data_IF_320075000422
#
_entry.id   IF_320075000422
#
_cell.length_a   1.000
_cell.length_b   1.000
_cell.length_c   1.000
_cell.angle_alpha   90.00
_cell.angle_beta   90.00
_cell.angle_gamma   90.00
#
_symmetry.space_group_name_H-M   'P 1'
#
loop_
_entity.id
_entity.type
_entity.pdbx_description
1 polymer ?
#
# COMPACT_ATOMS: atom_id res chain seq x y z
N UNK A 1 -11.96 7.88 10.00
CA UNK A 1 -11.21 6.93 9.25
C UNK A 1 -10.44 8.05 8.41
N UNK A 2 -9.89 7.86 7.27
CA UNK A 2 -9.00 8.10 6.05
C UNK A 2 -10.01 8.10 4.85
N UNK A 3 -9.83 9.50 4.16
CA UNK A 3 -10.55 8.63 2.90
C UNK A 3 -9.78 8.43 1.75
N UNK A 4 -9.85 8.01 0.33
CA UNK A 4 -9.62 6.87 -0.40
C UNK A 4 -8.66 8.06 -0.75
N UNK A 5 -8.53 9.00 -1.23
CA UNK A 5 -7.40 10.04 -1.75
C UNK A 5 -6.30 10.40 -0.69
N UNK A 6 -6.78 10.66 0.70
CA UNK A 6 -5.94 10.70 1.66
C UNK A 6 -5.02 9.29 1.83
N UNK A 7 -5.31 7.92 1.69
CA UNK A 7 -5.18 6.77 2.13
C UNK A 7 -4.13 6.45 0.97
N UNK A 8 -4.11 6.96 -0.44
CA UNK A 8 -3.45 6.82 -1.35
C UNK A 8 -2.52 7.92 -1.30
N UNK A 9 -2.56 9.06 -0.84
CA UNK A 9 -1.19 9.79 -0.80
C UNK A 9 -0.14 9.41 0.34
N UNK A 10 -1.09 8.92 1.32
CA UNK A 10 -0.06 8.51 2.73
C UNK A 10 0.77 7.50 2.05
N UNK A 11 0.22 6.14 1.01
CA UNK A 11 0.43 5.21 0.65
C UNK A 11 2.22 5.33 0.04
N UNK A 12 1.34 6.30 -1.19
CA UNK A 12 2.42 6.64 -2.03
C UNK A 12 4.07 7.54 -1.35
N UNK A 13 3.32 7.91 -0.35
CA UNK A 13 4.81 8.48 0.42
C UNK A 13 5.65 8.16 0.78
N UNK A 14 5.16 6.67 1.18
CA UNK A 14 6.07 5.46 1.54
C UNK A 14 6.04 4.73 1.15
N UNK A 15 5.99 4.96 -0.34
CA UNK A 15 6.64 3.85 -1.56
C UNK A 15 5.65 2.54 -1.60
N UNK A 16 4.37 2.55 -0.71
CA UNK A 16 3.22 1.64 -0.72
C UNK A 16 2.25 1.89 -2.48
N UNK A 17 1.89 1.94 -3.66
CA UNK A 17 1.33 1.99 -4.69
C UNK A 17 0.08 1.10 -4.32
N UNK A 18 -1.14 2.60 -4.36
CA UNK A 18 -2.67 1.36 -4.46
C UNK A 18 -3.40 2.68 -5.36
N UNK A 19 -4.42 2.07 -5.32
CA UNK A 19 -5.75 3.29 -6.35
C UNK A 19 -6.70 3.67 -5.31
N UNK A 20 -6.90 5.10 -5.00
CA UNK A 20 -8.64 5.11 -4.81
C UNK A 20 -9.60 4.95 -5.78
N UNK A 21 -10.44 4.60 -4.73
CA UNK A 21 -11.63 3.54 -5.82
C UNK A 21 -12.58 4.07 -5.38
N UNK A 22 -13.72 4.22 -5.40
CA UNK A 22 -15.48 4.47 -4.97
C UNK A 22 -15.95 2.83 -4.25
N UNK A 23 -16.55 2.94 -3.51
CA UNK A 23 -17.21 2.29 -2.80
C UNK A 23 -18.96 2.18 -3.24
N UNK A 24 -19.65 1.16 -3.16
CA UNK A 24 -21.01 1.28 -2.95
C UNK A 24 -21.55 2.06 -2.12
N UNK A 25 -22.34 3.05 -2.41
CA UNK A 25 -23.17 4.33 -2.01
C UNK A 25 -21.94 5.26 -1.35
N UNK A 26 -20.83 5.24 -1.72
CA UNK A 26 -19.96 6.31 -1.47
C UNK A 26 -20.53 8.03 -0.74
N UNK A 27 -19.78 7.60 0.26
CA UNK A 27 -20.21 9.22 1.17
C UNK A 27 -19.58 10.34 0.56
N UNK A 28 -18.21 10.22 -0.08
CA UNK A 28 -17.40 10.96 -0.50
C UNK A 28 -17.61 11.13 -2.16
N UNK A 29 -17.06 12.42 -2.81
CA UNK A 29 -16.96 12.76 -4.32
C UNK A 29 -15.89 11.75 -4.82
N UNK A 30 -16.26 11.75 -6.10
CA UNK A 30 -15.51 11.16 -6.95
C UNK A 30 -13.99 11.18 -6.64
N UNK A 31 -13.38 12.26 -6.99
CA UNK A 31 -12.02 12.86 -6.45
C UNK A 31 -11.71 12.38 -5.73
N UNK A 32 -12.10 12.14 -4.47
CA UNK A 32 -11.67 11.94 -3.04
C UNK A 32 -12.17 10.28 -2.40
N UNK A 33 -13.10 9.91 -2.93
CA UNK A 33 -13.79 7.98 -2.65
C UNK A 33 -13.83 8.30 -0.93
N UNK A 34 -14.16 6.89 -0.84
CA UNK A 34 -14.22 6.20 0.50
C UNK A 34 -13.41 4.94 0.94
N UNK A 35 -12.37 4.56 -0.50
CA UNK A 35 -11.53 3.04 -0.19
C UNK A 35 -10.79 3.14 -1.18
N UNK A 36 -9.79 2.10 -1.25
CA UNK A 36 -8.77 1.71 -2.06
C UNK A 36 -9.29 0.33 -2.53
N UNK A 37 -8.34 0.19 -3.72
CA UNK A 37 -7.85 -1.16 -4.68
C UNK A 37 -7.01 -1.64 -4.28
N UNK A 38 -6.82 -2.74 -3.83
CA UNK A 38 -5.18 -3.37 -3.79
C UNK A 38 -5.16 -4.55 -4.86
N UNK A 39 -3.89 -4.96 -5.50
CA UNK A 39 -3.77 -5.64 -6.50
C UNK A 39 -2.45 -6.55 -6.35
N UNK A 40 -2.71 -7.90 -6.14
CA UNK A 40 -1.80 -8.56 -5.76
C UNK A 40 -0.42 -9.09 -7.04
N UNK A 41 -1.30 -9.11 -8.41
CA UNK A 41 -0.57 -9.57 -9.58
C UNK A 41 1.12 -9.03 -9.54
N UNK A 42 1.26 -7.80 -9.36
CA UNK A 42 2.66 -7.01 -9.88
C UNK A 42 3.42 -7.78 -8.71
N UNK A 43 3.15 -8.20 -7.68
CA UNK A 43 4.07 -8.92 -6.43
C UNK A 43 3.91 -9.89 -6.10
N UNK A 44 3.21 -10.68 -6.84
CA UNK A 44 3.34 -12.23 -7.42
C UNK A 44 4.31 -12.15 -8.26
N UNK A 45 4.11 -11.85 -9.51
CA UNK A 45 4.98 -11.93 -10.49
C UNK A 45 6.21 -11.73 -10.03
N UNK A 46 6.70 -10.94 -9.06
CA UNK A 46 8.24 -10.79 -8.68
C UNK A 46 8.18 -11.82 -7.46
N UNK A 47 7.74 -12.50 -7.34
CA UNK A 47 7.85 -13.99 -5.87
C UNK A 47 7.77 -13.63 -4.98
N UNK A 48 6.74 -12.61 -4.18
CA UNK A 48 6.17 -12.74 -3.29
C UNK A 48 4.90 -13.55 -2.91
N UNK A 49 5.44 -13.79 -1.63
CA UNK A 49 4.36 -15.00 -1.28
C UNK A 49 3.69 -14.55 -0.32
N UNK A 50 2.68 -15.44 0.63
CA UNK A 50 1.74 -15.29 1.15
C UNK A 50 2.40 -14.75 2.29
N UNK A 51 3.34 -15.12 3.19
CA UNK A 51 3.83 -14.56 4.41
C UNK A 51 4.39 -13.46 3.87
N UNK A 52 4.57 -12.56 2.79
CA UNK A 52 5.32 -11.33 2.28
C UNK A 52 3.98 -10.84 2.56
N UNK A 53 2.21 -11.11 1.85
CA UNK A 53 1.17 -9.96 2.16
C UNK A 53 0.38 -10.35 3.41
N UNK A 54 1.06 -10.95 4.42
CA UNK A 54 0.53 -10.45 5.91
C UNK A 54 1.58 -9.41 6.44
N UNK A 55 2.64 -9.50 6.09
CA UNK A 55 3.40 -8.76 5.99
C UNK A 55 3.36 -6.63 5.68
N UNK A 56 2.99 -6.94 4.55
CA UNK A 56 2.58 -5.85 3.71
C UNK A 56 0.52 -5.36 4.44
N UNK A 57 0.05 -6.38 4.77
CA UNK A 57 -1.11 -5.96 5.63
C UNK A 57 -0.97 -5.55 6.85
N UNK A 58 0.17 -5.70 7.47
CA UNK A 58 0.36 -4.58 8.89
C UNK A 58 0.65 -3.69 8.29
N UNK A 59 1.74 -3.34 7.49
CA UNK A 59 2.54 -1.92 6.68
C UNK A 59 1.15 -1.31 6.77
N UNK A 60 0.27 -1.38 6.20
CA UNK A 60 -1.19 -0.99 5.54
C UNK A 60 -1.69 -0.53 7.25
N UNK A 61 -1.68 -1.34 7.47
CA UNK A 61 -2.77 -0.90 8.84
C UNK A 61 -2.25 0.20 10.01
N UNK A 62 -0.83 -0.31 9.92
CA UNK A 62 0.35 1.06 10.17
C UNK A 62 -0.09 2.40 9.44
N UNK A 63 -0.20 2.14 8.50
CA UNK A 63 -0.63 3.50 7.83
C UNK A 63 -1.77 4.27 8.29
N UNK A 64 -2.57 3.18 8.22
CA UNK A 64 -4.21 3.87 8.41
C UNK A 64 -4.50 4.28 9.97
N UNK A 65 -3.97 3.93 10.78
CA UNK A 65 -4.01 3.51 12.14
C UNK A 65 -3.06 5.02 12.93
N UNK A 66 -1.64 4.85 12.12
CA UNK A 66 -1.13 5.23 12.72
C UNK A 66 0.48 6.09 12.07
N UNK A 67 -0.31 6.62 10.74
CA UNK A 67 1.02 6.71 9.84
C UNK A 67 1.99 7.78 10.27
N UNK A 68 2.12 8.78 10.99
CA UNK A 68 3.10 9.48 11.37
C UNK A 68 4.51 9.35 12.40
N UNK A 69 3.93 8.49 13.10
CA UNK A 69 4.83 7.65 14.31
C UNK A 69 5.21 6.29 13.34
N UNK A 70 4.30 5.89 12.14
CA UNK A 70 4.48 4.15 11.65
C UNK A 70 5.67 4.94 10.21
N UNK A 71 5.45 6.07 9.83
CA UNK A 71 6.31 6.29 8.28
C UNK A 71 7.48 5.97 8.17
N UNK A 72 8.66 6.29 9.06
CA UNK A 72 9.93 5.74 8.78
C UNK A 72 10.08 3.95 8.64
N UNK A 73 9.48 3.57 9.74
CA UNK A 73 9.43 1.76 9.95
C UNK A 73 8.91 1.29 8.41
N UNK A 74 7.41 1.93 7.82
CA UNK A 74 7.22 1.58 6.71
C UNK A 74 8.13 2.02 5.78
N UNK A 75 8.60 2.82 5.27
CA UNK A 75 10.02 3.15 4.27
C UNK A 75 10.43 2.13 4.24
N UNK A 76 11.47 1.55 5.51
CA UNK A 76 12.35 1.08 5.42
C UNK A 76 11.83 -0.90 5.31
N UNK A 77 10.65 -1.20 6.14
CA UNK A 77 10.31 -2.19 5.67
C UNK A 77 10.03 -2.40 3.96
N UNK A 78 8.92 -1.37 3.34
CA UNK A 78 9.31 -1.25 1.90
C UNK A 78 10.42 -1.37 1.10
N UNK A 79 11.67 -1.04 1.57
CA UNK A 79 12.85 -0.83 1.17
C UNK A 79 13.62 -2.13 0.96
N UNK A 80 13.34 -3.13 2.20
CA UNK A 80 13.90 -4.10 2.35
C UNK A 80 13.18 -5.19 1.71
N UNK A 81 11.68 -5.18 2.04
CA UNK A 81 10.90 -6.08 1.00
C UNK A 81 11.06 -6.34 -0.45
N UNK A 82 11.41 -5.27 -1.07
CA UNK A 82 11.51 -4.65 -2.60
C UNK A 82 13.57 -5.39 -2.76
N UNK A 83 14.14 -5.17 -1.81
CA UNK A 83 15.82 -5.45 -2.08
C UNK A 83 15.65 -7.47 -2.51
N UNK A 84 14.87 -7.75 -1.16
CA UNK A 84 14.52 -9.01 -1.30
C UNK A 84 14.08 -9.75 -2.75
N UNK A 85 13.48 -8.71 -3.27
CA UNK A 85 12.70 -9.28 -4.63
C UNK A 85 12.60 -8.10 -5.93
N UNK A 86 14.01 -8.13 -6.06
CA UNK A 86 14.96 -7.34 -7.06
C UNK A 86 14.20 -7.43 -8.89
N UNK A 87 13.47 -6.48 -8.97
CA UNK A 87 12.55 -6.32 -10.38
C UNK A 87 13.86 -6.37 -11.54
N UNK A 88 13.65 -7.27 -12.49
CA UNK A 88 14.72 -7.54 -13.55
C UNK A 88 16.26 -8.21 -12.88
N UNK A 89 16.44 -9.23 -12.22
CA UNK A 89 17.59 -9.28 -11.83
C UNK A 89 18.20 -10.34 -12.74
N UNK A 90 17.97 -10.11 -14.46
CA UNK A 90 18.35 -10.74 -15.03
C UNK A 90 18.87 -9.91 -16.50
N UNK A 91 18.63 -8.42 -15.84
CA UNK A 91 18.94 -7.92 -17.25
C UNK A 91 20.25 -6.94 -16.51
#
# INVERSE_FOLDING_TARGET
>A
GVSGRQLQEMLDSVNITCNKNTIPFDPEKPTVTSGVRLGTPALTTRGFKEEDMDKIAALLSDAIFDYEAQKKKIIREVALMCVRYPLYAEL
#
